data_IF_176471962221
#
_entry.id   IF_176471962221
#
_cell.length_a   1.000
_cell.length_b   1.000
_cell.length_c   1.000
_cell.angle_alpha   90.00
_cell.angle_beta   90.00
_cell.angle_gamma   90.00
#
_symmetry.space_group_name_H-M   'P 1'
#
loop_
_entity.id
_entity.type
_entity.pdbx_description
1 polymer ?
#
# COMPACT_ATOMS: atom_id res chain seq x y z
N UNK A 1 11.26 11.01 20.07
CA UNK A 1 11.00 9.84 19.30
C UNK A 1 10.78 10.04 17.95
N UNK A 2 9.36 10.50 17.69
CA UNK A 2 9.03 11.35 16.28
C UNK A 2 9.53 11.86 15.77
N UNK A 3 10.97 12.41 16.06
CA UNK A 3 11.58 13.52 14.94
C UNK A 3 11.89 12.75 13.48
N UNK A 4 12.65 11.73 13.92
CA UNK A 4 12.94 10.54 12.52
C UNK A 4 11.58 10.28 12.07
N UNK A 5 10.57 10.01 12.53
CA UNK A 5 9.41 9.34 11.91
C UNK A 5 9.18 10.50 10.87
N UNK A 6 8.64 11.48 11.49
CA UNK A 6 8.30 13.31 10.75
C UNK A 6 8.75 13.32 9.75
N UNK A 7 10.45 12.95 10.08
CA UNK A 7 11.85 13.82 9.03
C UNK A 7 11.57 13.13 8.14
N UNK A 8 11.27 11.55 8.39
CA UNK A 8 11.21 11.04 6.94
C UNK A 8 10.34 10.96 6.37
N UNK A 9 8.86 10.73 7.03
CA UNK A 9 7.35 10.31 6.08
C UNK A 9 7.55 11.95 5.35
N UNK A 10 8.25 13.62 5.77
CA UNK A 10 7.77 14.34 5.21
C UNK A 10 8.47 14.48 3.86
N UNK A 11 9.82 13.40 3.71
CA UNK A 11 10.42 13.72 2.67
C UNK A 11 9.90 12.80 1.06
N UNK A 12 8.74 11.65 1.62
CA UNK A 12 8.26 10.77 0.81
C UNK A 12 7.30 11.17 -0.13
N UNK A 13 7.03 11.26 -1.26
CA UNK A 13 5.94 11.88 -2.13
C UNK A 13 5.04 11.20 -1.59
N UNK A 14 3.34 11.68 -1.69
CA UNK A 14 1.95 11.12 -0.44
C UNK A 14 1.72 10.00 -1.12
N UNK A 15 1.77 9.47 -1.83
CA UNK A 15 1.53 8.37 -3.13
C UNK A 15 2.54 7.06 -1.88
N UNK A 16 3.64 6.96 -2.06
CA UNK A 16 4.19 6.25 -1.72
C UNK A 16 4.40 6.16 0.26
N UNK A 17 3.76 7.56 0.57
CA UNK A 17 3.34 7.13 2.07
C UNK A 17 1.84 6.46 2.33
N UNK A 18 0.95 6.73 1.32
CA UNK A 18 0.05 5.55 1.04
C UNK A 18 0.22 4.02 0.75
N UNK A 19 0.87 4.28 0.13
CA UNK A 19 1.48 2.79 -0.03
C UNK A 19 1.79 1.95 1.23
N UNK A 20 3.23 2.70 1.37
CA UNK A 20 3.61 1.73 3.07
C UNK A 20 3.07 1.93 4.12
N UNK A 21 1.54 2.48 4.21
CA UNK A 21 0.35 2.29 5.45
C UNK A 21 -0.28 0.56 4.56
N UNK A 22 -0.25 0.35 3.21
CA UNK A 22 -0.77 -0.41 3.37
C UNK A 22 -0.06 -1.64 2.71
N UNK A 23 1.20 -1.54 3.42
CA UNK A 23 2.42 -3.08 4.07
C UNK A 23 1.80 -3.52 5.40
N UNK A 24 1.20 -2.43 6.10
CA UNK A 24 0.44 -3.41 7.43
C UNK A 24 -0.21 -4.14 7.32
N UNK A 25 -1.46 -3.92 6.79
CA UNK A 25 -2.28 -5.17 6.86
C UNK A 25 -1.70 -6.67 6.30
N UNK A 26 -1.25 -6.13 5.13
CA UNK A 26 -0.66 -7.42 4.46
C UNK A 26 0.75 -8.33 5.63
N UNK A 27 1.49 -7.33 6.39
CA UNK A 27 2.13 -8.24 7.42
C UNK A 27 1.29 -8.51 8.61
N UNK A 28 0.35 -7.96 8.74
CA UNK A 28 -0.43 -8.94 9.81
C UNK A 28 -1.28 -9.69 9.51
N UNK A 29 -2.03 -10.09 8.47
CA UNK A 29 -2.24 -11.20 7.92
C UNK A 29 -1.19 -12.31 7.60
N UNK A 30 -0.11 -11.89 7.30
CA UNK A 30 1.40 -12.61 7.44
C UNK A 30 1.52 -13.52 8.31
N UNK A 31 1.75 -12.58 9.62
CA UNK A 31 2.09 -13.00 11.21
C UNK A 31 1.00 -13.55 11.95
N UNK A 32 -0.41 -13.14 11.42
CA UNK A 32 -1.37 -13.74 11.75
C UNK A 32 -1.70 -15.16 11.85
N UNK A 33 -1.00 -15.58 10.36
CA UNK A 33 -1.34 -16.93 9.66
C UNK A 33 -0.03 -18.05 10.55
N UNK A 34 1.17 -17.13 10.20
CA UNK A 34 2.21 -17.90 11.30
C UNK A 34 2.65 -18.07 12.37
N UNK A 35 1.76 -17.49 13.10
CA UNK A 35 1.90 -16.78 14.48
C UNK A 35 0.96 -17.89 15.10
N UNK A 36 -0.86 -17.65 14.82
CA UNK A 36 -1.91 -18.04 15.45
C UNK A 36 -2.74 -19.09 14.36
N UNK A 37 -1.76 -19.84 13.61
CA UNK A 37 -2.06 -20.90 12.44
C UNK A 37 -3.51 -20.51 11.62
N UNK A 38 -4.22 -18.93 11.86
CA UNK A 38 -5.27 -18.79 11.37
C UNK A 38 -5.84 -19.18 9.61
N UNK A 39 -6.93 -20.05 9.47
CA UNK A 39 -7.06 -20.18 8.24
C UNK A 39 -7.91 -18.56 7.47
N UNK A 40 -6.61 -18.00 6.02
CA UNK A 40 -6.86 -17.01 5.57
C UNK A 40 -8.34 -17.24 4.79
N UNK A 41 -9.51 -16.59 5.34
CA UNK A 41 -10.26 -16.11 4.35
C UNK A 41 -10.02 -16.08 2.45
N UNK A 42 -10.05 -16.58 1.78
CA UNK A 42 -9.81 -16.22 -0.07
C UNK A 42 -9.89 -14.84 0.04
N UNK A 43 -10.85 -14.33 0.43
CA UNK A 43 -11.16 -12.93 0.27
C UNK A 43 -10.21 -11.78 0.99
N UNK A 44 -9.39 -12.12 2.56
CA UNK A 44 -8.51 -11.79 2.74
C UNK A 44 -7.26 -11.45 2.00
N UNK A 45 -7.05 -12.77 1.24
CA UNK A 45 -5.78 -13.19 -0.19
C UNK A 45 -6.22 -11.80 -0.86
N UNK A 46 -7.12 -11.90 -1.93
CA UNK A 46 -7.84 -11.36 -2.72
C UNK A 46 -7.21 -10.03 -2.23
N UNK A 47 -8.10 -8.94 -1.60
CA UNK A 47 -8.14 -8.01 -0.92
C UNK A 47 -6.48 -7.58 -0.84
N UNK A 48 -5.36 -8.69 0.11
CA UNK A 48 -4.16 -8.07 0.08
C UNK A 48 -3.25 -7.75 -1.02
N UNK A 49 -3.84 -8.84 -2.18
CA UNK A 49 -3.72 -9.27 -3.44
C UNK A 49 -3.84 -7.89 -4.21
N UNK A 50 -5.11 -7.22 -4.36
CA UNK A 50 -5.36 -6.03 -4.91
C UNK A 50 -4.63 -4.68 -3.71
N UNK A 51 -4.59 -4.84 -2.93
CA UNK A 51 -3.75 -3.62 -2.59
C UNK A 51 -2.22 -3.57 -2.80
N UNK A 52 -2.10 -4.62 -2.90
CA UNK A 52 -0.20 -4.70 -3.46
C UNK A 52 0.06 -4.16 -4.72
N UNK A 53 -0.91 -4.79 -6.06
CA UNK A 53 -0.98 -4.35 -7.25
C UNK A 53 -1.70 -2.74 -7.37
N UNK A 54 -2.53 -2.17 -6.46
CA UNK A 54 -2.80 -0.67 -6.17
C UNK A 54 -1.43 -0.01 -5.92
N UNK A 55 -0.76 -0.29 -4.84
CA UNK A 55 0.24 0.32 -4.34
C UNK A 55 1.67 0.69 -5.56
N UNK A 56 1.83 -0.82 -6.60
CA UNK A 56 2.29 -1.13 -7.27
C UNK A 56 2.37 -0.18 -8.66
N UNK A 57 0.83 -0.57 -8.90
CA UNK A 57 0.65 0.93 -10.15
C UNK A 57 0.50 2.26 -9.51
N UNK A 58 0.65 3.28 -8.57
CA UNK A 58 1.00 3.84 -8.05
C UNK A 58 2.31 4.41 -8.11
N UNK A 59 3.14 3.72 -7.65
CA UNK A 59 4.50 3.97 -7.49
C UNK A 59 5.77 3.50 -8.32
N UNK A 60 4.84 2.96 -9.36
CA UNK A 60 5.42 2.57 -11.05
C UNK A 60 4.49 3.30 -11.90
N UNK A 61 3.95 4.22 -11.65
CA UNK A 61 2.92 5.17 -12.20
C UNK A 61 2.59 4.98 -13.73
N UNK A 62 1.20 3.54 -13.59
CA UNK A 62 0.88 3.31 -14.11
C UNK A 62 -0.01 3.83 -14.29
N UNK A 63 -0.32 4.31 -15.42
CA UNK A 63 -1.90 5.24 -16.09
C UNK A 63 -2.86 4.89 -16.34
N UNK A 64 -3.51 4.21 -15.79
CA UNK A 64 -4.53 3.68 -16.04
C UNK A 64 -5.96 5.09 -16.31
N UNK A 65 -5.85 5.98 -16.09
CA UNK A 65 -6.47 7.35 -16.32
C UNK A 65 -5.88 7.74 -17.58
N UNK A 66 -6.47 8.01 -18.22
CA UNK A 66 -5.51 9.12 -19.37
C UNK A 66 -6.24 10.54 -18.72
N UNK A 67 -4.32 11.05 -18.61
CA UNK A 67 -5.28 12.65 -17.86
C UNK A 67 -6.29 13.73 -19.27
N UNK A 68 -6.98 14.25 -18.80
CA UNK A 68 -7.85 14.70 -19.60
C UNK A 68 -6.89 16.37 -19.91
N UNK A 69 -6.01 16.18 -20.98
CA UNK A 69 -5.27 17.16 -21.14
C UNK A 69 -6.67 18.75 -21.66
N UNK A 70 -6.54 19.50 -20.89
CA UNK A 70 -7.20 20.73 -20.61
C UNK A 70 -5.85 21.80 -21.51
N UNK A 71 -6.36 21.98 -23.23
CA UNK A 71 -5.75 22.94 -23.76
C UNK A 71 -6.44 24.36 -23.20
N UNK A 72 -5.23 25.15 -22.88
CA UNK A 72 -5.85 26.48 -22.78
C UNK A 72 -5.25 27.17 -23.79
#
# INVERSE_FOLDING_TARGET
MYVLLYGAIQKLPTAMTGALSFIYPVVAIVVDRIAFGQKLAWIQVLGAVLILLAAAGVNLGWRIVPTRRYSI
#
